data_IF_679204713704
#
_entry.id   IF_679204713704
#
_cell.length_a   1.000
_cell.length_b   1.000
_cell.length_c   1.000
_cell.angle_alpha   90.00
_cell.angle_beta   90.00
_cell.angle_gamma   90.00
#
_symmetry.space_group_name_H-M   'P 1'
#
loop_
_entity.id
_entity.type
_entity.pdbx_description
1 polymer ?
#
# COMPACT_ATOMS: atom_id res chain seq x y z
N UNK A 1 4.93 32.03 7.48
CA UNK A 1 5.82 30.84 7.91
C UNK A 1 5.44 29.73 7.17
N UNK A 2 5.02 30.13 5.73
CA UNK A 2 4.25 29.05 4.64
C UNK A 2 5.80 28.72 3.44
N UNK A 3 6.90 29.01 3.64
CA UNK A 3 7.52 28.47 3.02
C UNK A 3 8.49 27.32 2.83
N UNK A 4 8.44 26.91 4.34
CA UNK A 4 8.83 25.55 4.69
C UNK A 4 7.89 24.05 4.59
N UNK A 5 6.67 24.90 4.32
CA UNK A 5 5.64 23.12 4.00
C UNK A 5 5.66 22.86 2.58
N UNK A 6 6.37 23.79 1.09
CA UNK A 6 6.19 23.53 0.39
C UNK A 6 7.34 22.41 0.16
N UNK A 7 8.78 22.88 0.99
CA UNK A 7 9.34 22.19 0.97
C UNK A 7 9.75 20.65 1.37
N UNK A 8 8.25 20.12 1.77
CA UNK A 8 8.09 19.25 2.70
C UNK A 8 9.18 19.12 4.27
N UNK A 9 9.70 20.05 4.87
CA UNK A 9 10.06 20.03 5.92
C UNK A 9 9.01 19.77 7.22
N UNK A 10 7.55 20.50 7.02
CA UNK A 10 6.81 20.52 8.02
C UNK A 10 5.41 20.23 7.17
N UNK A 11 4.92 18.81 8.36
CA UNK A 11 3.88 18.46 7.47
C UNK A 11 2.51 19.19 8.56
N UNK A 12 1.97 19.54 7.55
CA UNK A 12 0.76 20.33 8.04
C UNK A 12 0.20 19.89 9.26
N UNK A 13 0.26 20.15 10.43
CA UNK A 13 -0.19 19.56 11.57
C UNK A 13 -1.96 19.21 11.69
N UNK A 14 -2.33 19.04 10.53
CA UNK A 14 -4.07 18.29 10.38
C UNK A 14 -3.49 16.84 10.62
N UNK A 15 -4.17 16.71 11.62
CA UNK A 15 -4.33 14.95 12.09
C UNK A 15 -5.11 14.28 11.20
N UNK A 16 -5.30 14.16 9.78
CA UNK A 16 -6.03 13.89 8.56
C UNK A 16 -4.90 13.31 7.57
N UNK A 17 -3.42 13.41 7.60
CA UNK A 17 -2.41 12.95 6.76
C UNK A 17 -1.86 11.64 6.85
N UNK A 18 -1.86 10.90 6.27
CA UNK A 18 -1.32 9.80 6.98
C UNK A 18 0.06 8.78 5.30
N UNK A 19 0.85 8.79 5.70
CA UNK A 19 1.10 8.03 4.34
C UNK A 19 1.24 6.41 5.02
N UNK A 20 0.50 5.78 3.67
CA UNK A 20 0.66 3.95 3.67
C UNK A 20 1.21 3.46 2.00
N UNK A 21 1.26 2.42 1.96
CA UNK A 21 1.60 1.70 0.56
C UNK A 21 0.38 1.30 -0.39
N UNK A 22 0.51 1.32 -0.79
CA UNK A 22 -0.45 0.88 -1.83
C UNK A 22 -0.22 -0.22 -1.92
N UNK A 23 -1.16 -1.93 -1.86
CA UNK A 23 -0.88 -2.89 -1.72
C UNK A 23 -1.43 -3.43 -3.13
N UNK A 24 -3.03 -3.37 -3.24
CA UNK A 24 -3.91 -3.08 -4.41
C UNK A 24 -4.29 -1.91 -4.82
N UNK A 25 -4.63 -2.07 -5.94
CA UNK A 25 -5.51 -1.01 -7.00
C UNK A 25 -6.59 -1.71 -7.25
N UNK A 26 -7.63 -0.75 -7.76
CA UNK A 26 -9.29 -1.33 -8.15
C UNK A 26 -9.38 -2.67 -9.02
N UNK A 27 -10.34 -3.44 -9.02
CA UNK A 27 -9.64 -4.43 -9.72
C UNK A 27 -9.13 -6.00 -8.70
N UNK A 28 -7.90 -5.49 -8.31
CA UNK A 28 -6.94 -6.52 -7.75
C UNK A 28 -7.67 -7.50 -6.19
N UNK A 29 -7.71 -8.67 -6.69
CA UNK A 29 -7.94 -9.27 -5.66
C UNK A 29 -6.73 -9.68 -4.50
N UNK A 30 -6.60 -8.77 -3.11
CA UNK A 30 -5.37 -9.27 -2.37
C UNK A 30 -5.91 -10.19 -0.86
N UNK A 31 -5.16 -10.73 -0.83
CA UNK A 31 -5.10 -12.12 0.50
C UNK A 31 -4.26 -12.03 1.10
N UNK A 32 -4.46 -11.85 2.73
CA UNK A 32 -3.56 -12.50 3.50
C UNK A 32 -4.03 -14.01 4.30
N UNK A 33 -2.67 -14.65 4.25
CA UNK A 33 -2.14 -15.30 3.40
C UNK A 33 -1.53 -16.59 2.94
N UNK A 34 -0.86 -16.59 2.28
CA UNK A 34 -0.29 -17.97 1.61
C UNK A 34 0.68 -18.77 2.70
N UNK A 35 0.94 -20.09 2.52
CA UNK A 35 1.54 -21.39 3.58
C UNK A 35 3.04 -20.30 4.17
N UNK A 36 3.26 -19.57 3.77
CA UNK A 36 4.29 -18.89 4.30
C UNK A 36 4.36 -18.01 4.88
N UNK A 37 3.07 -17.31 5.41
CA UNK A 37 2.64 -15.90 5.70
C UNK A 37 3.04 -14.27 4.75
N UNK A 38 3.06 -15.02 3.37
CA UNK A 38 3.05 -13.63 2.46
C UNK A 38 1.67 -12.87 1.96
N UNK A 39 1.96 -11.34 1.69
CA UNK A 39 1.06 -11.43 1.02
C UNK A 39 0.46 -11.90 -0.68
N UNK A 40 -0.94 -11.78 -0.92
CA UNK A 40 -0.76 -12.56 -2.46
C UNK A 40 -1.61 -11.23 -3.21
N UNK A 41 -1.50 -11.14 -4.30
CA UNK A 41 -2.11 -9.44 -4.94
C UNK A 41 -2.20 -10.93 -6.46
N UNK A 42 -3.70 -11.39 -6.73
CA UNK A 42 -3.67 -11.43 -7.95
C UNK A 42 -3.04 -12.93 -8.53
N UNK A 43 -3.19 -13.96 -6.97
CA UNK A 43 -2.41 -15.35 -7.45
C UNK A 43 -1.28 -15.20 -7.00
N UNK A 44 -0.09 -13.83 -7.25
CA UNK A 44 1.31 -13.82 -7.06
C UNK A 44 1.58 -13.22 -5.17
N UNK A 45 2.83 -14.10 -4.62
CA UNK A 45 2.92 -14.15 -3.54
C UNK A 45 3.87 -12.71 -3.19
N UNK A 46 4.09 -12.06 -2.89
CA UNK A 46 4.87 -10.74 -3.00
C UNK A 46 5.86 -11.21 -1.58
N UNK A 47 7.08 -10.33 -1.96
CA UNK A 47 8.28 -11.14 -1.33
C UNK A 47 8.94 -9.46 -0.90
N UNK A 48 8.24 -9.34 0.43
CA UNK A 48 8.29 -8.11 0.89
C UNK A 48 9.53 -7.67 2.07
N UNK A 49 9.62 -8.51 2.79
CA UNK A 49 10.91 -8.77 3.92
C UNK A 49 11.98 -8.56 3.10
N UNK A 50 12.66 -7.97 4.23
CA UNK A 50 14.20 -7.35 3.51
C UNK A 50 13.73 -6.17 2.34
N UNK A 51 13.02 -5.93 1.73
CA UNK A 51 13.03 -4.70 0.69
C UNK A 51 12.41 -3.17 1.37
N UNK A 52 11.42 -3.61 1.77
CA UNK A 52 10.65 -2.19 2.92
C UNK A 52 10.22 -3.33 4.40
N UNK A 53 10.26 -4.36 4.47
CA UNK A 53 9.86 -4.66 5.92
C UNK A 53 11.05 -5.57 6.62
N UNK A 54 11.30 -4.94 7.47
CA UNK A 54 11.93 -5.95 8.39
C UNK A 54 11.82 -7.02 8.44
N UNK A 55 12.90 -7.85 8.89
CA UNK A 55 12.99 -9.46 8.96
C UNK A 55 11.93 -9.49 10.30
N UNK A 56 11.99 -8.92 11.50
CA UNK A 56 10.96 -9.42 12.41
C UNK A 56 9.63 -8.70 12.16
N UNK A 57 9.07 -8.12 10.85
CA UNK A 57 7.72 -7.79 10.44
C UNK A 57 7.12 -9.34 10.37
N UNK A 58 5.04 -9.24 9.87
CA UNK A 58 5.38 -10.45 9.56
C UNK A 58 4.25 -9.89 8.75
N UNK A 59 4.09 -10.18 7.29
CA UNK A 59 3.54 -9.68 6.15
C UNK A 59 1.80 -8.77 6.95
N UNK A 60 1.18 -10.00 7.44
CA UNK A 60 0.17 -9.34 7.86
C UNK A 60 0.00 -10.47 9.37
N UNK A 61 -0.96 -10.01 10.46
CA UNK A 61 -1.27 -10.84 11.77
C UNK A 61 -3.14 -11.25 11.51
N UNK A 62 -3.47 -10.52 10.83
CA UNK A 62 -5.05 -10.03 10.21
C UNK A 62 -5.22 -10.91 8.98
N UNK A 63 -5.95 -11.91 8.97
CA UNK A 63 -6.72 -12.98 7.73
C UNK A 63 -7.66 -11.72 6.81
N UNK A 64 -7.49 -11.86 5.55
CA UNK A 64 -8.16 -10.72 4.75
C UNK A 64 -8.17 -11.58 3.19
N UNK A 65 -9.41 -11.14 2.86
CA UNK A 65 -9.57 -11.88 0.76
C UNK A 65 -10.55 -11.09 0.72
N UNK A 66 -10.04 -10.14 -0.29
CA UNK A 66 -10.54 -8.95 -0.17
C UNK A 66 -10.74 -8.45 -2.27
N UNK A 67 -11.83 -7.82 -2.64
CA UNK A 67 -11.36 -7.30 -4.07
C UNK A 67 -10.92 -5.97 -3.51
N UNK A 68 -10.11 -5.11 -4.34
CA UNK A 68 -10.13 -3.88 -4.28
C UNK A 68 -11.18 -3.05 -5.23
N UNK A 69 -12.36 -2.52 -4.81
CA UNK A 69 -13.28 -1.94 -5.67
C UNK A 69 -12.68 -0.72 -6.85
N UNK A 70 -13.10 -0.65 -7.95
CA UNK A 70 -12.57 0.55 -8.95
C UNK A 70 -12.52 2.02 -8.28
N UNK A 71 -11.55 2.32 -8.80
CA UNK A 71 -11.09 3.86 -7.97
C UNK A 71 -10.96 3.79 -6.79
N UNK A 72 -10.49 2.75 -6.25
CA UNK A 72 -9.52 2.74 -4.40
C UNK A 72 -8.72 2.03 -4.69
N UNK A 73 -7.87 1.80 -3.58
CA UNK A 73 -6.62 1.25 -3.09
C UNK A 73 -7.28 0.60 -1.58
N UNK A 74 -6.23 -0.53 -1.73
CA UNK A 74 -5.98 -0.93 -0.24
C UNK A 74 -4.48 -0.90 -0.10
N UNK A 75 -4.65 -0.61 1.30
CA UNK A 75 -3.47 0.16 1.45
C UNK A 75 -3.30 -0.25 3.08
N UNK A 76 -1.67 -0.43 3.57
CA UNK A 76 -0.80 -0.83 4.39
C UNK A 76 0.04 -0.07 4.66
N UNK A 77 0.63 0.31 6.13
CA UNK A 77 1.81 0.51 6.59
C UNK A 77 2.95 -0.46 6.27
N UNK A 78 3.82 -0.22 6.42
CA UNK A 78 5.21 -0.60 6.10
C UNK A 78 5.84 -1.35 7.94
N UNK A 79 4.93 -0.85 8.74
CA UNK A 79 5.17 -1.17 9.96
C UNK A 79 4.09 -2.23 10.78
N UNK A 80 3.78 -2.68 9.62
CA UNK A 80 2.57 -3.84 9.93
C UNK A 80 2.07 -3.91 11.45
N UNK A 81 2.64 -4.13 12.38
CA UNK A 81 2.27 -4.38 13.95
C UNK A 81 1.75 -3.27 14.12
N UNK A 82 1.61 -2.31 13.73
CA UNK A 82 1.35 -1.17 14.70
C UNK A 82 0.94 -0.03 13.92
N UNK A 83 0.12 -0.26 12.81
CA UNK A 83 -0.86 0.62 11.52
C UNK A 83 -1.95 0.09 11.62
N UNK A 84 -2.57 1.41 12.18
CA UNK A 84 -4.01 1.13 11.83
C UNK A 84 -4.47 1.64 10.05
N UNK A 85 -4.68 0.19 9.51
CA UNK A 85 -5.31 0.77 7.84
C UNK A 85 -5.77 -0.50 7.27
N UNK A 86 -6.09 -0.45 6.19
CA UNK A 86 -7.31 -0.70 5.57
C UNK A 86 -7.66 -2.06 5.99
N UNK A 87 -6.65 -3.29 6.48
CA UNK A 87 -7.17 -4.52 7.28
C UNK A 87 -7.53 -4.78 8.85
N UNK A 88 -7.73 -3.15 9.42
CA UNK A 88 -8.52 -2.97 10.67
C UNK A 88 -9.81 -2.50 10.30
N UNK A 89 -10.01 -1.93 8.99
CA UNK A 89 -11.52 -1.60 8.48
C UNK A 89 -12.37 -2.64 8.02
N UNK A 90 -12.10 -4.11 8.09
CA UNK A 90 -12.63 -4.99 6.95
C UNK A 90 -13.86 -5.30 7.71
N UNK A 91 -14.82 -6.11 7.32
CA UNK A 91 -15.10 -5.87 5.50
C UNK A 91 -15.85 -4.50 5.39
N UNK A 92 -15.87 -3.31 6.50
CA UNK A 92 -16.67 -2.38 5.74
C UNK A 92 -16.19 -1.53 4.18
N UNK A 93 -16.68 -0.69 3.76
CA UNK A 93 -16.25 0.19 2.24
C UNK A 93 -14.91 1.02 3.20
N UNK A 94 -15.05 1.38 4.54
CA UNK A 94 -13.88 2.29 4.90
C UNK A 94 -12.36 1.71 4.92
N UNK A 95 -12.34 -0.17 4.49
CA UNK A 95 -11.01 -0.64 4.01
C UNK A 95 -10.63 -0.03 3.03
N UNK A 96 -11.40 0.84 2.22
CA UNK A 96 -10.78 0.77 0.82
C UNK A 96 -10.45 2.44 0.72
N UNK A 97 -9.40 3.10 0.37
CA UNK A 97 -8.92 4.56 0.17
C UNK A 97 -9.57 5.14 -1.28
N UNK A 98 -10.56 6.20 -1.52
CA UNK A 98 -10.85 6.41 -2.44
C UNK A 98 -9.55 7.29 -3.27
N UNK A 99 -9.63 7.02 -4.95
CA UNK A 99 -8.25 8.01 -5.17
C UNK A 99 -8.91 9.30 -5.26
N UNK A 100 -9.41 9.65 -4.91
CA UNK A 100 -9.89 11.42 -4.56
C UNK A 100 -9.24 11.70 -3.46
N UNK A 101 -8.86 10.90 -2.21
CA UNK A 101 -8.63 11.14 -0.70
C UNK A 101 -7.03 10.93 -1.13
N UNK A 102 -6.18 10.75 -2.34
CA UNK A 102 -5.06 10.54 -2.13
C UNK A 102 -3.87 11.86 -2.86
N UNK A 103 -3.66 12.89 -1.88
CA UNK A 103 -3.33 14.36 -1.97
C UNK A 103 -1.58 13.96 -2.71
N UNK A 104 -1.01 12.86 -2.98
CA UNK A 104 0.30 12.71 -3.90
C UNK A 104 0.94 11.40 -3.40
N UNK A 105 2.51 11.18 -4.18
CA UNK A 105 3.01 10.44 -3.82
C UNK A 105 4.42 10.31 -3.18
N UNK A 106 4.42 9.86 -1.92
CA UNK A 106 6.49 10.04 -1.67
C UNK A 106 7.06 9.75 -2.57
N UNK A 107 8.11 10.58 -2.75
CA UNK A 107 9.73 10.13 -3.49
C UNK A 107 10.76 10.51 -3.33
N UNK A 108 10.97 11.47 -1.86
CA UNK A 108 11.88 11.97 -1.48
C UNK A 108 11.66 11.49 -0.20
N UNK A 109 12.79 11.14 0.22
CA UNK A 109 13.58 11.86 1.89
C UNK A 109 13.69 12.45 2.54
N UNK A 110 13.74 13.34 3.32
CA UNK A 110 14.02 14.93 3.59
C UNK A 110 15.04 15.10 4.73
N UNK A 111 14.73 13.93 5.82
CA UNK A 111 15.57 13.95 7.07
C UNK A 111 15.57 11.96 7.38
N UNK A 112 16.68 12.04 8.34
CA UNK A 112 17.26 13.27 8.79
C UNK A 112 18.62 13.25 7.29
N UNK A 113 18.82 14.71 7.29
CA UNK A 113 20.11 15.01 6.25
C UNK A 113 21.08 14.06 5.77
N UNK A 114 21.65 12.90 6.58
CA UNK A 114 22.12 11.87 6.00
C UNK A 114 21.92 10.49 5.29
N UNK A 115 20.37 10.88 4.92
CA UNK A 115 19.70 9.92 4.44
C UNK A 115 18.82 10.82 3.56
N UNK A 116 18.90 11.86 3.37
CA UNK A 116 18.46 12.84 1.97
C UNK A 116 18.77 12.45 1.01
N UNK A 117 17.65 11.81 0.11
CA UNK A 117 17.70 11.67 -1.14
C UNK A 117 16.22 11.22 -1.57
N UNK A 118 16.23 10.53 -3.16
CA UNK A 118 15.00 9.83 -3.90
C UNK A 118 14.83 8.66 -2.62
N UNK A 119 12.70 8.85 -2.77
CA UNK A 119 12.83 7.50 -2.03
C UNK A 119 13.02 6.46 -3.21
N UNK A 120 13.13 5.23 -2.84
CA UNK A 120 13.47 3.78 -3.47
C UNK A 120 11.88 3.49 -3.87
N UNK A 121 11.21 3.26 -4.88
CA UNK A 121 9.99 3.28 -5.10
C UNK A 121 9.25 1.82 -4.98
N UNK A 122 10.55 0.65 -4.87
CA UNK A 122 10.51 -1.31 -4.88
C UNK A 122 9.54 -1.51 -5.05
N UNK A 123 8.86 -1.07 -6.33
CA UNK A 123 8.04 -1.62 -7.40
C UNK A 123 8.67 -3.00 -7.80
N UNK A 124 9.66 -3.47 -7.52
CA UNK A 124 9.94 -4.89 -8.08
C UNK A 124 9.20 -5.65 -7.12
N UNK A 125 8.73 -5.13 -5.95
CA UNK A 125 8.12 -6.43 -5.12
C UNK A 125 6.37 -7.21 -5.97
N UNK A 126 6.25 -5.65 -6.65
CA UNK A 126 4.87 -6.10 -7.74
C UNK A 126 5.22 -6.66 -9.21
N UNK A 127 6.43 -6.63 -10.15
CA UNK A 127 6.97 -6.73 -10.98
C UNK A 127 5.97 -8.15 -11.72
N UNK A 128 5.88 -8.82 -10.74
CA UNK A 128 5.22 -9.95 -10.99
C UNK A 128 3.81 -10.03 -11.29
N UNK A 129 3.09 -9.03 -10.54
CA UNK A 129 2.07 -8.83 -9.98
C UNK A 129 1.13 -8.51 -11.94
N UNK A 130 0.49 -9.47 -12.30
CA UNK A 130 0.04 -8.92 -14.01
C UNK A 130 -0.84 -7.46 -13.77
N UNK A 131 -0.23 -6.58 -14.96
CA UNK A 131 -1.43 -5.62 -15.27
C UNK A 131 -2.68 -6.32 -15.46
N UNK A 132 -3.87 -6.03 -14.94
CA UNK A 132 -4.91 -5.87 -15.54
C UNK A 132 -5.28 -5.67 -16.71
N UNK A 133 -4.98 -6.45 -17.83
CA UNK A 133 -5.01 -6.56 -18.94
C UNK A 133 -6.65 -6.56 -18.96
N UNK A 134 -7.17 -5.83 -19.75
CA UNK A 134 -9.04 -6.07 -19.81
C UNK A 134 -9.21 -7.24 -19.91
N UNK A 135 -9.87 -8.03 -18.71
CA UNK A 135 -10.70 -9.46 -18.62
C UNK A 135 -12.48 -8.48 -19.25
N UNK A 136 -12.30 -7.62 -20.55
CA UNK A 136 -13.22 -7.79 -21.68
C UNK A 136 -12.80 -8.67 -22.68
N UNK A 137 -13.15 -9.81 -22.05
CA UNK A 137 -12.89 -11.23 -23.02
C UNK A 137 -13.14 -12.79 -22.76
N UNK A 138 -14.30 -13.00 -22.79
CA UNK A 138 -14.04 -14.50 -22.62
C UNK A 138 -15.21 -14.90 -21.73
N UNK A 139 -16.93 -14.39 -22.34
CA UNK A 139 -18.00 -15.13 -21.54
C UNK A 139 -18.28 -16.60 -21.72
N UNK A 140 -18.86 -16.90 -20.28
CA UNK A 140 -19.62 -18.37 -20.49
C UNK A 140 -20.76 -18.19 -19.90
N UNK A 141 -22.09 -17.74 -20.04
CA UNK A 141 -23.38 -18.06 -19.75
C UNK A 141 -23.86 -17.88 -21.91
#
# INVERSE_FOLDING_TARGET
VDGLAFLGVTVDDSDTHVVKRVIGVGGDRVTCCDARGRIVVNDVALNETGVYLSDSEAPSDIAFDVIVPENHYFVLGDRRSSSGDSRFYLPEEKAFVSKDDVVGTAFVVTLPVSRMGPLGDQHAVFDEVPDRTDTSGGGWW
#
